data_IF_187459729642
#
_entry.id   IF_187459729642
#
_cell.length_a   1.000
_cell.length_b   1.000
_cell.length_c   1.000
_cell.angle_alpha   90.00
_cell.angle_beta   90.00
_cell.angle_gamma   90.00
#
_symmetry.space_group_name_H-M   'P 1'
#
loop_
_entity.id
_entity.type
_entity.pdbx_description
1 polymer ?
#
# COMPACT_ATOMS: atom_id res chain seq x y z
N UNK A 1 -28.51 -47.23 -12.16
CA UNK A 1 -28.12 -46.56 -11.08
C UNK A 1 -28.69 -45.24 -11.04
N UNK A 2 -29.43 -44.56 -11.45
CA UNK A 2 -30.08 -42.97 -11.46
C UNK A 2 -30.42 -42.76 -9.69
N UNK A 3 -29.58 -41.81 -9.06
CA UNK A 3 -29.91 -41.31 -7.82
C UNK A 3 -30.92 -40.68 -8.20
N UNK A 4 -32.10 -40.91 -7.84
CA UNK A 4 -33.46 -39.55 -7.84
C UNK A 4 -33.39 -38.86 -6.55
N UNK A 5 -32.32 -37.99 -6.43
CA UNK A 5 -32.44 -36.67 -5.57
C UNK A 5 -33.77 -36.38 -5.63
N UNK A 6 -35.09 -36.49 -4.13
CA UNK A 6 -35.95 -35.90 -4.51
C UNK A 6 -35.68 -34.27 -4.47
N UNK A 7 -36.96 -33.82 -5.67
CA UNK A 7 -36.66 -32.28 -6.09
C UNK A 7 -36.56 -31.46 -5.13
N UNK A 8 -37.37 -31.63 -3.73
CA UNK A 8 -37.38 -31.02 -2.72
C UNK A 8 -36.27 -30.68 -1.73
N UNK A 9 -35.79 -32.28 -2.00
CA UNK A 9 -34.36 -32.77 -1.15
C UNK A 9 -32.95 -31.89 -2.29
N UNK A 10 -32.63 -31.96 -3.47
CA UNK A 10 -31.97 -31.87 -3.99
C UNK A 10 -31.97 -29.60 -3.43
N UNK A 11 -32.90 -29.15 -3.96
CA UNK A 11 -33.63 -27.42 -3.62
C UNK A 11 -32.39 -27.36 -2.25
N UNK A 12 -33.48 -27.61 -1.09
CA UNK A 12 -33.09 -27.41 -0.08
C UNK A 12 -31.56 -27.76 0.33
N UNK A 13 -31.03 -29.29 -0.51
CA UNK A 13 -29.51 -29.35 0.06
C UNK A 13 -28.15 -27.91 -0.97
N UNK A 14 -29.12 -27.60 -1.94
CA UNK A 14 -28.03 -26.42 -2.79
C UNK A 14 -28.03 -25.87 -1.75
N UNK A 15 -29.25 -24.58 -0.77
CA UNK A 15 -29.75 -24.02 -0.41
C UNK A 15 -28.85 -23.82 0.94
N UNK A 16 -28.70 -24.83 1.41
CA UNK A 16 -28.12 -24.94 2.77
C UNK A 16 -26.53 -24.86 2.36
N UNK A 17 -26.17 -25.65 1.06
CA UNK A 17 -24.59 -25.47 1.23
C UNK A 17 -24.23 -24.06 0.11
N UNK A 18 -25.14 -23.24 -0.39
CA UNK A 18 -24.95 -21.90 -0.14
C UNK A 18 -24.52 -20.84 0.85
N UNK A 19 -26.15 -20.96 1.95
CA UNK A 19 -25.32 -20.78 3.28
C UNK A 19 -24.51 -20.79 3.73
N UNK A 20 -23.84 -22.48 3.86
CA UNK A 20 -22.44 -22.59 4.54
C UNK A 20 -21.52 -21.74 3.89
N UNK A 21 -21.60 -21.75 2.48
CA UNK A 21 -20.53 -21.36 2.01
C UNK A 21 -19.79 -19.33 2.13
N UNK A 22 -21.27 -18.86 1.87
CA UNK A 22 -21.58 -17.97 2.61
C UNK A 22 -21.02 -17.64 4.15
N UNK A 23 -21.49 -18.29 5.15
CA UNK A 23 -20.72 -18.27 6.19
C UNK A 23 -19.42 -18.22 6.23
N UNK A 24 -18.90 -19.08 5.94
CA UNK A 24 -17.05 -19.71 5.91
C UNK A 24 -16.69 -18.22 5.18
N UNK A 25 -17.18 -18.04 3.97
CA UNK A 25 -16.66 -16.45 3.54
C UNK A 25 -16.82 -15.28 4.09
N UNK A 26 -17.92 -14.88 5.16
CA UNK A 26 -17.68 -13.96 5.87
C UNK A 26 -17.33 -14.32 7.69
N UNK A 27 -16.68 -15.54 7.75
CA UNK A 27 -15.96 -15.83 8.87
C UNK A 27 -14.61 -15.26 8.42
N UNK A 28 -14.05 -15.99 7.47
CA UNK A 28 -12.35 -16.00 6.53
C UNK A 28 -12.40 -14.72 6.31
N UNK A 29 -13.17 -13.44 6.10
CA UNK A 29 -13.40 -11.91 5.92
C UNK A 29 -13.18 -11.27 7.36
N UNK A 30 -13.95 -11.72 8.45
CA UNK A 30 -14.03 -11.17 9.63
C UNK A 30 -12.52 -11.30 10.46
N UNK A 31 -11.71 -12.68 10.08
CA UNK A 31 -10.37 -13.09 10.56
C UNK A 31 -9.78 -12.06 10.15
N UNK A 32 -9.73 -12.40 9.00
CA UNK A 32 -8.72 -11.51 7.63
C UNK A 32 -8.73 -9.71 7.76
N UNK A 33 -9.61 -9.16 8.44
CA UNK A 33 -9.99 -8.01 8.35
C UNK A 33 -9.34 -8.06 10.35
N UNK A 34 -9.52 -8.24 11.42
CA UNK A 34 -8.88 -8.46 12.05
C UNK A 34 -7.59 -8.72 12.71
N UNK A 35 -6.88 -9.56 11.63
CA UNK A 35 -6.06 -9.72 11.77
C UNK A 35 -4.86 -8.85 10.41
N UNK A 36 -5.38 -8.58 9.65
CA UNK A 36 -4.72 -7.80 9.22
C UNK A 36 -4.22 -6.07 9.28
N UNK A 37 -5.16 -5.46 10.52
CA UNK A 37 -4.78 -4.49 11.37
C UNK A 37 -3.53 -4.81 12.52
N UNK A 38 -2.92 -6.20 12.48
CA UNK A 38 -2.17 -6.47 13.71
C UNK A 38 -1.46 -7.35 12.70
N UNK A 39 -1.37 -7.93 11.03
CA UNK A 39 -0.06 -8.89 10.89
C UNK A 39 -0.18 -8.93 9.35
N UNK A 40 0.44 -7.93 8.84
CA UNK A 40 0.52 -8.12 7.21
C UNK A 40 1.75 -9.60 7.03
N UNK A 41 0.87 -10.74 6.59
CA UNK A 41 1.67 -12.25 6.52
C UNK A 41 1.63 -12.59 4.91
N UNK A 42 2.27 -11.98 3.91
CA UNK A 42 3.10 -12.72 3.51
C UNK A 42 3.09 -13.75 2.18
N UNK A 43 3.01 -13.13 0.74
CA UNK A 43 3.53 -13.22 -0.45
C UNK A 43 4.88 -13.91 -0.04
N UNK A 44 5.03 -15.11 -0.77
CA UNK A 44 6.07 -15.84 -0.82
C UNK A 44 7.55 -15.07 -1.46
N UNK A 45 7.84 -14.22 -1.29
CA UNK A 45 8.82 -13.28 -1.72
C UNK A 45 10.32 -13.75 -1.03
N UNK A 46 11.05 -14.61 -1.16
CA UNK A 46 12.26 -14.85 -0.83
C UNK A 46 12.65 -14.33 0.35
N UNK A 47 12.93 -14.88 1.31
CA UNK A 47 12.66 -14.55 2.80
C UNK A 47 14.24 -14.06 2.64
N UNK A 48 14.71 -12.86 2.38
CA UNK A 48 16.57 -12.19 2.74
C UNK A 48 15.37 -11.61 4.16
N UNK A 49 16.00 -12.34 5.27
CA UNK A 49 15.85 -11.46 6.27
C UNK A 49 16.32 -10.19 6.40
N UNK A 50 14.76 -9.44 6.84
CA UNK A 50 15.46 -7.93 6.92
C UNK A 50 15.62 -8.21 8.40
N UNK A 51 16.86 -7.94 8.96
CA UNK A 51 17.55 -7.57 9.88
C UNK A 51 17.14 -5.99 10.29
N UNK A 52 16.12 -6.44 12.18
CA UNK A 52 15.80 -5.13 12.32
C UNK A 52 16.68 -3.97 12.19
N UNK A 53 16.85 -2.89 11.69
CA UNK A 53 17.51 -2.00 10.47
C UNK A 53 17.71 -0.96 12.04
N UNK A 54 18.67 -1.05 11.84
CA UNK A 54 19.34 -0.18 13.40
C UNK A 54 18.94 1.45 13.41
N UNK A 55 18.18 1.80 14.15
CA UNK A 55 18.28 3.28 14.06
C UNK A 55 18.97 3.93 13.33
N UNK A 56 18.73 4.86 12.49
CA UNK A 56 19.35 5.35 11.55
C UNK A 56 19.53 6.71 12.11
N UNK A 57 20.73 7.21 12.48
CA UNK A 57 20.79 8.32 12.61
C UNK A 57 19.68 9.34 11.78
N UNK A 58 19.62 10.39 12.24
CA UNK A 58 18.65 11.28 11.68
C UNK A 58 19.33 12.32 10.49
N UNK A 59 19.04 12.06 9.37
CA UNK A 59 19.80 12.57 8.11
C UNK A 59 20.48 13.89 8.21
N UNK A 60 19.87 14.74 9.70
CA UNK A 60 20.56 16.15 10.26
C UNK A 60 19.38 16.97 8.80
N UNK A 61 20.86 17.52 8.47
CA UNK A 61 20.57 19.05 7.29
C UNK A 61 20.09 18.44 5.92
N UNK A 62 19.32 18.10 5.28
CA UNK A 62 19.50 18.20 4.11
C UNK A 62 18.83 19.32 3.28
N UNK A 63 20.28 19.98 1.90
CA UNK A 63 19.75 20.73 1.47
C UNK A 63 19.59 20.14 0.03
N UNK A 64 18.03 20.82 -0.38
CA UNK A 64 17.64 20.95 -1.47
C UNK A 64 17.84 22.11 -2.70
N UNK A 65 18.22 21.77 -3.90
CA UNK A 65 18.86 23.04 -4.86
C UNK A 65 17.43 23.10 -5.42
N UNK A 66 16.63 24.43 -5.44
CA UNK A 66 15.54 24.91 -6.23
C UNK A 66 16.16 25.63 -7.35
N UNK A 67 15.64 25.88 -8.39
CA UNK A 67 16.08 27.34 -9.41
C UNK A 67 15.87 28.43 -8.72
N UNK A 68 16.24 29.55 -9.32
CA UNK A 68 15.51 30.71 -8.69
C UNK A 68 14.41 30.54 -9.18
N UNK A 69 13.47 31.50 -8.04
CA UNK A 69 12.27 31.60 -8.16
C UNK A 69 11.14 30.78 -8.52
N UNK A 70 11.76 29.69 -8.19
CA UNK A 70 10.64 28.21 -7.50
C UNK A 70 10.97 28.04 -5.96
N UNK A 71 9.26 27.87 -5.81
CA UNK A 71 9.45 27.68 -4.06
C UNK A 71 8.71 25.94 -3.65
N UNK A 72 8.39 25.55 -2.76
CA UNK A 72 7.76 24.53 -2.72
C UNK A 72 6.80 25.01 -1.97
N UNK A 73 5.62 24.36 -3.01
CA UNK A 73 4.11 24.59 -2.53
C UNK A 73 3.46 23.56 -1.69
N UNK A 74 3.64 22.33 -2.16
CA UNK A 74 3.68 21.15 -1.08
C UNK A 74 4.07 20.07 -1.16
N UNK A 75 4.04 19.02 0.42
CA UNK A 75 4.46 18.19 1.41
C UNK A 75 3.97 17.20 1.34
N UNK A 76 3.99 15.95 1.41
CA UNK A 76 3.03 14.90 1.33
C UNK A 76 4.84 14.00 2.01
N UNK A 77 4.09 13.35 3.38
CA UNK A 77 5.22 12.37 3.62
C UNK A 77 4.11 10.93 3.47
N UNK A 78 4.84 9.47 3.36
CA UNK A 78 4.68 8.66 2.84
C UNK A 78 6.04 7.45 3.49
N UNK A 79 5.41 6.88 4.47
CA UNK A 79 7.04 5.62 5.12
C UNK A 79 7.96 6.54 4.71
N UNK A 80 8.62 5.68 4.08
CA UNK A 80 10.17 6.10 3.35
C UNK A 80 10.00 7.04 2.55
N UNK A 81 9.63 7.83 2.18
CA UNK A 81 9.78 8.56 1.25
C UNK A 81 8.78 10.04 1.68
N UNK A 82 9.31 11.11 0.92
CA UNK A 82 8.48 12.19 1.14
C UNK A 82 8.51 12.79 -0.06
N UNK A 83 7.31 13.33 -0.91
CA UNK A 83 6.88 14.06 -1.92
C UNK A 83 6.57 15.38 -1.67
N UNK A 84 7.52 16.39 -2.68
CA UNK A 84 7.93 17.74 -2.42
C UNK A 84 7.08 18.05 -3.88
N UNK A 85 6.07 19.18 -3.81
CA UNK A 85 5.73 19.37 -5.81
C UNK A 85 6.56 21.14 -4.71
N UNK A 86 7.11 21.42 -6.19
CA UNK A 86 7.58 22.85 -6.36
C UNK A 86 6.23 23.77 -7.12
N UNK A 87 6.62 24.73 -7.22
CA UNK A 87 5.48 25.72 -8.12
C UNK A 87 6.41 27.18 -8.07
N UNK A 88 6.06 27.97 -8.81
CA UNK A 88 4.56 28.09 -9.25
C UNK A 88 4.23 27.07 -10.68
N UNK A 89 3.34 26.85 -10.97
CA UNK A 89 2.83 26.01 -12.32
C UNK A 89 3.48 26.71 -13.23
N UNK A 90 4.16 25.72 -14.30
CA UNK A 90 5.13 25.70 -15.63
C UNK A 90 6.40 25.26 -15.51
N UNK A 91 7.33 25.96 -15.89
CA UNK A 91 9.12 26.33 -15.41
C UNK A 91 9.30 25.04 -14.34
N UNK A 92 8.83 25.53 -13.21
CA UNK A 92 9.15 25.21 -12.29
C UNK A 92 8.15 24.13 -11.06
N UNK A 93 7.11 23.60 -12.40
CA UNK A 93 6.02 22.59 -11.30
C UNK A 93 6.60 21.18 -11.55
N UNK A 94 7.04 20.77 -10.49
CA UNK A 94 7.58 19.14 -10.39
C UNK A 94 7.35 18.90 -9.28
N UNK A 95 7.76 17.11 -8.85
CA UNK A 95 7.79 16.40 -7.85
C UNK A 95 9.07 16.07 -7.90
N UNK A 96 9.44 16.26 -6.57
CA UNK A 96 10.70 15.47 -6.23
C UNK A 96 10.72 14.44 -5.02
N UNK A 97 11.29 13.45 -5.11
CA UNK A 97 10.94 12.56 -4.06
C UNK A 97 12.39 12.43 -3.48
N UNK A 98 11.85 12.54 -1.74
CA UNK A 98 13.32 12.49 -0.87
C UNK A 98 13.10 11.12 -0.27
N UNK A 99 14.42 10.20 0.25
CA UNK A 99 14.01 9.29 1.11
C UNK A 99 14.35 9.77 2.84
N UNK A 100 13.09 9.48 3.30
CA UNK A 100 12.91 10.09 4.79
C UNK A 100 14.45 9.88 5.70
N UNK A 101 14.92 8.64 5.34
CA UNK A 101 16.26 7.72 6.11
C UNK A 101 16.87 8.73 5.78
N UNK A 102 17.45 9.26 4.80
CA UNK A 102 18.84 9.59 4.30
C UNK A 102 18.85 10.83 3.88
N UNK A 103 17.57 11.49 3.65
CA UNK A 103 17.71 13.28 2.89
C UNK A 103 18.29 13.29 1.74
N UNK A 104 18.24 11.95 1.14
CA UNK A 104 18.53 12.10 -0.08
C UNK A 104 17.66 12.34 -1.26
N UNK A 105 17.82 13.35 -2.23
CA UNK A 105 16.97 12.92 -3.59
C UNK A 105 16.94 11.73 -4.16
N UNK A 106 15.57 11.12 -4.15
CA UNK A 106 15.53 9.53 -5.01
C UNK A 106 15.43 10.03 -6.42
N UNK A 107 14.48 11.19 -7.13
CA UNK A 107 14.25 11.46 -8.15
C UNK A 107 13.59 12.66 -8.04
N UNK A 108 13.02 13.06 -9.53
CA UNK A 108 12.04 14.43 -9.82
C UNK A 108 11.56 13.99 -10.73
N UNK A 109 10.26 13.99 -10.77
CA UNK A 109 9.30 14.03 -12.30
C UNK A 109 8.83 15.21 -12.53
N UNK A 110 9.24 15.82 -13.60
CA UNK A 110 8.86 17.33 -14.24
C UNK A 110 7.27 17.00 -14.70
N UNK A 111 6.76 17.50 -14.61
CA UNK A 111 4.99 18.21 -15.52
C UNK A 111 4.97 18.88 -16.58
N UNK A 112 5.10 17.98 -17.53
CA UNK A 112 4.65 18.93 -19.31
C UNK A 112 3.13 18.79 -19.05
N UNK A 113 3.04 19.88 -20.19
CA UNK A 113 1.54 19.59 -20.93
C UNK A 113 1.24 18.95 -21.86
#
# INVERSE_FOLDING_TARGET
>A
MQRQLDPMRAMKGLVIGLGALIVLSFVLLFYGFITNIAGTEEEPASAVAVAPRPPQPGFGTARLVLPAGCNVVDMRPDGSRLYLRTGPAGLCERIIVIDTGTGAELGTIQITP
#
